data_IF_681881402614
#
_entry.id   IF_681881402614
#
_cell.length_a   1.000
_cell.length_b   1.000
_cell.length_c   1.000
_cell.angle_alpha   90.00
_cell.angle_beta   90.00
_cell.angle_gamma   90.00
#
_symmetry.space_group_name_H-M   'P 1'
#
loop_
_entity.id
_entity.type
_entity.pdbx_description
1 polymer ?
#
# COMPACT_ATOMS: atom_id res chain seq x y z
N UNK A 1 -41.23 -1.48 -58.56
CA UNK A 1 -41.88 -2.41 -57.76
C UNK A 1 -39.96 -2.36 -56.97
N UNK A 2 -39.90 -2.67 -55.75
CA UNK A 2 -38.56 -2.81 -55.45
C UNK A 2 -37.69 -2.23 -54.47
N UNK A 3 -38.39 -2.00 -53.21
CA UNK A 3 -37.18 -1.27 -52.29
C UNK A 3 -36.39 -2.37 -51.99
N UNK A 4 -35.29 -2.15 -51.19
CA UNK A 4 -34.62 -2.79 -50.30
C UNK A 4 -33.42 -2.05 -49.58
N UNK A 5 -33.45 -1.51 -48.21
CA UNK A 5 -32.76 -1.10 -47.52
C UNK A 5 -31.28 -0.37 -47.58
N UNK A 6 -31.06 0.69 -46.58
CA UNK A 6 -29.41 1.11 -46.21
C UNK A 6 -29.62 0.10 -45.06
N UNK A 7 -28.12 -0.41 -45.16
CA UNK A 7 -27.33 -1.39 -43.77
C UNK A 7 -26.01 -0.46 -43.86
N UNK A 8 -26.38 0.65 -42.43
CA UNK A 8 -25.10 1.22 -41.93
C UNK A 8 -24.39 -0.23 -40.91
N UNK A 9 -23.48 -0.69 -40.99
CA UNK A 9 -22.94 -1.19 -39.89
C UNK A 9 -22.11 -0.29 -39.34
N UNK A 10 -22.60 -0.11 -37.72
CA UNK A 10 -22.11 0.55 -37.07
C UNK A 10 -20.97 -0.41 -35.85
N UNK A 11 -19.75 -0.87 -36.29
CA UNK A 11 -19.16 -1.28 -35.58
C UNK A 11 -18.53 -0.92 -34.32
N UNK A 12 -19.54 -0.96 -32.96
CA UNK A 12 -19.43 -0.74 -31.95
C UNK A 12 -18.63 -1.93 -30.84
N UNK A 13 -16.78 -1.29 -31.02
CA UNK A 13 -16.03 -2.05 -30.70
C UNK A 13 -16.04 -1.86 -29.10
N UNK A 14 -16.98 -2.53 -28.46
CA UNK A 14 -17.73 -2.55 -26.97
C UNK A 14 -15.57 -2.79 -26.32
N UNK A 15 -14.63 -2.58 -25.82
CA UNK A 15 -13.76 -2.16 -25.19
C UNK A 15 -14.07 -3.05 -24.10
N UNK A 16 -14.33 -4.12 -23.80
CA UNK A 16 -14.80 -5.13 -22.32
C UNK A 16 -12.82 -4.39 -21.50
N UNK A 17 -13.02 -3.76 -20.99
CA UNK A 17 -12.30 -3.85 -19.73
C UNK A 17 -12.69 -4.41 -18.63
N UNK A 18 -12.02 -5.25 -18.53
CA UNK A 18 -12.53 -6.25 -17.09
C UNK A 18 -11.59 -5.73 -16.19
N UNK A 19 -12.55 -4.79 -15.30
CA UNK A 19 -12.39 -4.24 -14.22
C UNK A 19 -12.21 -5.48 -13.69
N UNK A 20 -11.26 -5.74 -13.43
CA UNK A 20 -10.96 -6.94 -12.56
C UNK A 20 -10.96 -6.20 -10.71
N UNK A 21 -12.65 -6.45 -10.29
CA UNK A 21 -13.07 -5.93 -9.19
C UNK A 21 -12.34 -6.64 -7.72
N UNK A 22 -11.81 -6.11 -7.60
CA UNK A 22 -11.20 -6.83 -5.99
C UNK A 22 -12.31 -7.53 -5.38
N UNK A 23 -12.09 -8.78 -5.05
CA UNK A 23 -13.43 -9.75 -4.67
C UNK A 23 -13.10 -8.92 -3.31
N UNK A 24 -14.36 -8.71 -2.62
CA UNK A 24 -14.18 -8.18 -0.76
C UNK A 24 -14.66 -9.51 -0.41
N UNK A 25 -13.95 -9.59 1.16
CA UNK A 25 -13.83 -10.65 1.82
C UNK A 25 -13.89 -9.81 3.40
N UNK A 26 -14.12 -11.21 4.08
CA UNK A 26 -14.30 -10.86 5.17
C UNK A 26 -13.17 -11.83 6.25
N UNK A 27 -13.05 -12.97 5.53
CA UNK A 27 -11.70 -13.93 6.31
C UNK A 27 -11.32 -14.43 5.00
N UNK A 28 -10.11 -15.06 5.16
CA UNK A 28 -8.96 -15.96 4.28
C UNK A 28 -10.14 -16.98 3.67
N UNK A 29 -10.96 -18.19 3.94
CA UNK A 29 -11.78 -18.66 3.40
C UNK A 29 -12.52 -18.06 2.30
N UNK A 30 -12.80 -16.68 2.10
CA UNK A 30 -13.31 -15.69 1.37
C UNK A 30 -12.66 -16.12 0.21
N UNK A 31 -11.36 -16.29 0.19
CA UNK A 31 -10.19 -16.30 -1.06
C UNK A 31 -9.84 -17.43 -1.60
N UNK A 32 -9.46 -17.26 -2.69
CA UNK A 32 -9.37 -18.56 -3.75
C UNK A 32 -7.51 -17.97 -4.23
N UNK A 33 -7.23 -19.11 -4.51
CA UNK A 33 -5.80 -19.46 -5.55
C UNK A 33 -4.91 -18.66 -4.34
N UNK A 34 -4.79 -19.14 -2.92
CA UNK A 34 -3.57 -18.75 -2.43
C UNK A 34 -3.79 -17.46 -1.74
N UNK A 35 -4.80 -16.55 -2.28
CA UNK A 35 -4.93 -14.80 -1.60
C UNK A 35 -5.74 -14.99 0.07
N UNK A 36 -5.17 -14.17 0.33
CA UNK A 36 -5.69 -13.62 1.95
C UNK A 36 -6.30 -12.53 1.88
N UNK A 37 -7.42 -12.61 2.98
CA UNK A 37 -8.44 -11.34 3.38
C UNK A 37 -7.76 -10.11 3.94
N UNK A 38 -7.16 -9.01 3.30
CA UNK A 38 -6.66 -8.37 4.02
C UNK A 38 -7.35 -7.02 4.15
N UNK A 39 -7.30 -6.95 5.40
CA UNK A 39 -8.37 -5.16 5.78
C UNK A 39 -7.29 -4.17 5.33
N UNK A 40 -8.25 -3.19 5.12
CA UNK A 40 -7.85 -1.59 4.78
C UNK A 40 -8.04 -1.01 5.56
N UNK A 41 -7.32 -0.77 6.40
CA UNK A 41 -7.61 0.84 7.39
C UNK A 41 -6.95 1.56 6.89
N UNK A 42 -8.15 2.61 7.11
CA UNK A 42 -8.72 4.12 6.39
C UNK A 42 -9.85 3.72 5.23
N UNK A 43 -10.85 3.89 5.47
CA UNK A 43 -12.08 4.04 4.77
C UNK A 43 -12.41 3.51 3.88
N UNK A 44 -12.77 2.01 4.22
CA UNK A 44 -13.26 1.23 3.51
C UNK A 44 -13.66 -0.37 4.90
N UNK A 45 -15.23 -0.21 5.04
CA UNK A 45 -15.31 -1.33 5.70
C UNK A 45 -15.06 -2.87 5.22
N UNK A 46 -14.60 -2.45 3.94
CA UNK A 46 -14.54 -3.96 2.79
C UNK A 46 -12.53 -4.31 2.89
N UNK A 47 -12.33 -5.71 3.43
CA UNK A 47 -11.16 -6.35 3.19
C UNK A 47 -11.38 -7.05 1.69
N UNK A 48 -10.30 -6.95 1.11
CA UNK A 48 -9.53 -7.68 -0.23
C UNK A 48 -8.85 -8.99 -0.48
N UNK A 49 -9.63 -10.10 -1.65
CA UNK A 49 -8.41 -10.77 -1.60
C UNK A 49 -7.85 -10.60 -2.68
N UNK A 50 -6.47 -10.59 -1.60
CA UNK A 50 -5.28 -9.77 -1.93
C UNK A 50 -3.71 -11.12 -2.05
N UNK A 51 -3.20 -11.39 -3.44
CA UNK A 51 -2.00 -12.16 -2.96
C UNK A 51 -0.86 -11.97 -1.73
N UNK A 52 -0.75 -12.77 -1.01
CA UNK A 52 -0.21 -12.60 0.37
C UNK A 52 1.75 -12.31 0.08
N UNK A 53 1.85 -11.09 0.25
CA UNK A 53 3.39 -10.61 -0.12
C UNK A 53 3.70 -10.92 1.09
N UNK A 54 3.97 -11.72 1.71
CA UNK A 54 5.03 -11.77 3.36
C UNK A 54 5.99 -12.40 2.92
N UNK A 55 7.09 -12.50 3.96
CA UNK A 55 8.57 -12.78 3.64
C UNK A 55 8.04 -14.69 3.15
N UNK A 56 9.06 -14.98 1.92
CA UNK A 56 9.09 -16.06 1.68
C UNK A 56 9.92 -17.52 3.13
N UNK A 57 10.54 -16.35 3.93
CA UNK A 57 11.06 -17.14 4.51
C UNK A 57 11.48 -16.06 5.62
N UNK A 58 11.14 -15.70 7.23
CA UNK A 58 11.42 -14.96 8.18
C UNK A 58 12.46 -15.21 8.87
N UNK A 59 13.74 -14.96 9.25
CA UNK A 59 14.52 -15.24 10.36
C UNK A 59 14.54 -14.62 11.63
N UNK A 60 15.54 -14.32 12.59
CA UNK A 60 15.08 -13.30 13.37
C UNK A 60 16.10 -12.38 13.34
N UNK A 61 16.48 -12.14 11.95
CA UNK A 61 17.98 -11.48 11.99
C UNK A 61 17.67 -10.50 10.25
N UNK A 62 16.60 -11.31 9.60
CA UNK A 62 16.36 -11.26 7.90
C UNK A 62 15.38 -11.46 7.41
N UNK A 63 14.79 -11.05 6.44
CA UNK A 63 13.24 -11.66 5.06
C UNK A 63 13.83 -12.14 3.47
N UNK A 64 13.61 -12.94 3.16
CA UNK A 64 13.59 -12.69 1.61
C UNK A 64 12.57 -13.06 1.47
N UNK A 65 12.14 -12.41 0.13
CA UNK A 65 10.90 -11.60 -0.50
C UNK A 65 10.73 -12.54 -1.92
N UNK A 66 9.32 -12.15 -2.58
CA UNK A 66 9.71 -12.08 -3.52
C UNK A 66 10.35 -11.95 -4.75
N UNK A 67 10.72 -12.30 -6.13
CA UNK A 67 11.19 -11.38 -6.91
C UNK A 67 10.63 -10.24 -6.97
N UNK A 68 11.09 -9.03 -7.12
CA UNK A 68 10.36 -7.57 -7.11
C UNK A 68 10.12 -6.80 -5.91
N UNK A 69 10.52 -7.68 -4.87
CA UNK A 69 9.99 -7.33 -3.57
C UNK A 69 11.27 -7.08 -2.56
N UNK A 70 11.60 -5.64 -2.04
CA UNK A 70 12.65 -5.53 -0.53
C UNK A 70 11.95 -6.30 0.38
N UNK A 71 12.99 -6.41 1.16
CA UNK A 71 12.89 -6.97 3.00
C UNK A 71 12.96 -5.40 3.40
N UNK A 72 12.01 -5.17 4.56
CA UNK A 72 11.92 -4.29 5.35
C UNK A 72 11.69 -4.46 6.68
N UNK A 73 12.91 -4.24 7.42
CA UNK A 73 12.88 -4.15 8.74
C UNK A 73 12.08 -3.30 9.64
N UNK A 74 11.14 -3.62 10.60
CA UNK A 74 9.72 -2.42 11.54
C UNK A 74 10.31 -3.13 13.09
N UNK A 75 9.79 -1.40 13.85
CA UNK A 75 9.75 -1.82 14.50
C UNK A 75 9.06 -2.12 15.82
N UNK A 76 8.32 -3.11 14.90
CA UNK A 76 7.09 -4.39 15.60
C UNK A 76 7.82 -5.72 16.30
N UNK A 77 7.77 -5.77 17.54
CA UNK A 77 8.23 -7.16 17.78
C UNK A 77 7.83 -8.47 17.44
N UNK A 78 6.27 -8.31 17.12
CA UNK A 78 6.03 -9.51 16.60
C UNK A 78 5.68 -9.76 15.51
N UNK A 79 6.32 -8.74 14.86
CA UNK A 79 5.81 -8.98 13.16
C UNK A 79 7.14 -7.80 12.42
N UNK A 80 8.50 -7.99 13.39
CA UNK A 80 9.36 -7.55 12.94
C UNK A 80 9.92 -6.85 10.94
N UNK A 81 9.66 -8.24 10.10
CA UNK A 81 9.85 -8.29 8.93
C UNK A 81 8.47 -7.63 8.19
N UNK A 82 8.96 -6.64 6.71
CA UNK A 82 8.14 -7.13 5.91
C UNK A 82 8.62 -7.22 4.67
N UNK A 83 7.93 -7.64 3.43
CA UNK A 83 8.27 -7.80 1.75
C UNK A 83 7.71 -6.16 1.13
N UNK A 84 8.46 -5.18 0.73
CA UNK A 84 7.45 -4.38 -0.12
C UNK A 84 7.93 -4.27 -1.63
N UNK A 85 6.89 -4.29 -2.23
CA UNK A 85 7.01 -3.97 -4.04
C UNK A 85 8.68 -3.10 -4.31
N UNK A 86 8.91 -3.14 -5.29
CA UNK A 86 10.21 -2.07 -5.72
C UNK A 86 9.31 -1.02 -6.28
N UNK A 87 8.49 -0.87 -6.76
CA UNK A 87 8.00 0.74 -7.10
C UNK A 87 7.08 1.86 -6.40
N UNK A 88 7.33 2.50 -7.30
CA UNK A 88 6.97 3.65 -6.48
C UNK A 88 7.75 3.95 -4.86
N UNK A 89 9.08 3.95 -5.20
CA UNK A 89 10.02 4.33 -4.31
C UNK A 89 9.67 6.03 -3.71
N UNK A 90 9.41 6.67 -4.46
CA UNK A 90 8.85 8.24 -4.74
C UNK A 90 8.36 8.63 -3.02
N UNK A 91 7.19 8.09 -3.53
CA UNK A 91 6.16 7.96 -2.05
C UNK A 91 6.59 7.00 -0.95
N UNK A 92 7.74 7.22 -1.08
CA UNK A 92 8.23 5.92 0.75
C UNK A 92 9.44 7.00 1.14
N UNK A 93 9.43 7.13 2.46
CA UNK A 93 10.16 7.30 3.16
C UNK A 93 11.38 6.39 3.40
N UNK A 94 12.59 6.53 2.64
CA UNK A 94 13.79 5.88 2.32
C UNK A 94 13.90 5.57 1.12
N UNK A 95 14.92 4.62 0.79
CA UNK A 95 15.11 4.39 -0.77
C UNK A 95 15.46 5.52 -1.74
N UNK A 96 16.32 5.13 -2.78
CA UNK A 96 17.38 6.06 -3.61
C UNK A 96 16.06 7.59 -4.23
N UNK A 97 15.13 7.37 -4.86
CA UNK A 97 13.76 8.18 -5.19
C UNK A 97 13.05 9.12 -3.47
N UNK A 98 13.07 8.38 -2.46
CA UNK A 98 12.51 8.94 -1.26
C UNK A 98 13.06 10.66 -0.88
N UNK A 99 12.15 11.10 -0.23
CA UNK A 99 12.44 12.81 -0.31
C UNK A 99 13.44 13.14 0.48
N UNK A 100 14.62 13.95 0.14
CA UNK A 100 15.95 14.12 0.79
C UNK A 100 15.82 15.22 2.02
N UNK A 101 15.56 14.66 3.11
CA UNK A 101 15.15 15.51 4.61
C UNK A 101 16.94 16.41 4.90
N UNK A 102 16.45 17.37 5.59
CA UNK A 102 17.41 18.14 6.23
C UNK A 102 17.84 17.61 7.26
N UNK A 103 18.76 17.48 7.91
CA UNK A 103 19.49 16.76 9.26
C UNK A 103 18.36 17.83 10.31
N UNK A 104 18.29 18.17 10.71
CA UNK A 104 16.77 19.11 11.35
C UNK A 104 15.24 18.16 11.22
N UNK A 105 15.26 17.07 9.94
CA UNK A 105 14.06 16.91 9.33
C UNK A 105 14.13 14.78 9.57
N UNK A 106 12.74 15.01 9.35
CA UNK A 106 12.64 13.26 9.53
C UNK A 106 11.53 12.89 8.14
N UNK A 107 11.61 11.92 7.28
CA UNK A 107 10.57 11.84 6.46
C UNK A 107 9.42 10.93 7.24
N UNK A 108 8.07 11.53 6.70
CA UNK A 108 6.87 11.10 7.29
C UNK A 108 5.94 10.70 6.21
N UNK A 109 5.02 10.22 6.17
CA UNK A 109 4.00 9.55 5.45
C UNK A 109 2.51 11.14 5.67
N UNK A 110 2.14 11.64 4.73
CA UNK A 110 1.37 12.53 4.96
C UNK A 110 -0.32 12.42 3.85
N UNK A 111 -1.29 12.31 5.08
CA UNK A 111 -2.30 11.53 3.64
C UNK A 111 -2.60 12.81 2.45
N UNK A 112 -3.26 11.79 1.82
CA UNK A 112 -3.49 12.84 0.14
C UNK A 112 -5.00 13.04 0.34
N UNK A 113 -5.91 12.08 1.07
CA UNK A 113 -7.41 11.99 1.35
C UNK A 113 -7.70 11.24 0.15
N UNK A 114 -7.08 10.40 -0.35
CA UNK A 114 -7.50 9.49 -1.41
C UNK A 114 -7.81 7.94 -0.16
N UNK A 115 -8.54 7.51 -1.05
CA UNK A 115 -9.42 6.07 -0.11
C UNK A 115 -8.46 4.69 -1.43
N UNK A 116 -8.27 4.15 -0.02
CA UNK A 116 -7.79 3.29 -1.06
C UNK A 116 -8.56 1.72 -1.16
N UNK A 117 -8.94 1.01 -2.25
CA UNK A 117 -9.87 0.16 -2.10
C UNK A 117 -9.45 -1.47 -2.60
N UNK A 118 -7.62 -1.17 -2.22
CA UNK A 118 -6.62 -2.44 -3.02
C UNK A 118 -5.71 -1.89 -2.41
N UNK A 119 -4.88 -3.25 -1.57
CA UNK A 119 -3.62 -3.02 -1.25
C UNK A 119 -2.74 -3.57 -2.23
N UNK A 120 -1.58 -3.24 -2.58
CA UNK A 120 -1.12 -1.78 -1.37
C UNK A 120 -1.67 -0.54 -2.22
N UNK A 121 -1.87 0.53 -0.98
CA UNK A 121 -2.09 1.30 -1.12
C UNK A 121 -1.22 2.77 -1.97
N UNK A 122 -1.37 2.44 -2.66
CA UNK A 122 -0.25 3.12 -3.06
C UNK A 122 -0.83 4.82 -3.34
N UNK A 123 0.28 5.93 -3.00
CA UNK A 123 -1.07 7.45 -3.68
C UNK A 123 -1.84 7.53 -2.59
N UNK A 124 -2.11 7.23 -1.59
CA UNK A 124 -2.85 7.77 -0.61
C UNK A 124 -2.17 8.46 0.84
N UNK A 125 -0.62 7.57 0.39
CA UNK A 125 -0.02 8.66 1.44
C UNK A 125 1.52 9.53 0.74
N UNK A 126 1.76 10.65 0.74
CA UNK A 126 2.84 10.94 0.03
C UNK A 126 4.36 11.22 1.15
N UNK A 127 4.94 10.85 0.78
CA UNK A 127 6.46 11.02 1.33
C UNK A 127 6.72 12.59 1.56
N UNK A 128 7.00 12.75 2.64
CA UNK A 128 7.33 14.60 2.92
C UNK A 128 8.16 14.37 4.12
N UNK A 129 9.13 15.67 4.14
CA UNK A 129 9.94 16.23 5.02
C UNK A 129 9.07 16.78 6.09
N UNK A 130 9.76 16.46 7.50
CA UNK A 130 8.89 17.05 8.37
C UNK A 130 9.88 17.41 9.97
N UNK A 131 9.77 18.49 10.14
CA UNK A 131 11.06 18.85 11.14
C UNK A 131 11.04 17.87 12.38
N UNK A 132 11.97 18.15 13.14
CA UNK A 132 12.23 17.24 14.13
C UNK A 132 11.65 18.09 15.75
N UNK A 133 10.36 17.30 16.32
CA UNK A 133 9.68 18.02 17.12
C UNK A 133 10.01 17.32 18.64
N UNK A 134 10.17 18.04 19.56
CA UNK A 134 10.26 17.36 21.20
C UNK A 134 8.95 16.24 21.65
N UNK A 135 9.14 14.93 21.83
CA UNK A 135 8.30 14.01 21.67
C UNK A 135 7.99 13.51 20.54
N UNK A 136 8.27 13.62 19.25
CA UNK A 136 8.22 12.84 18.43
C UNK A 136 9.98 11.63 18.31
N UNK A 137 9.59 10.70 19.30
CA UNK A 137 10.92 9.72 19.96
C UNK A 137 10.38 8.73 19.18
N UNK A 138 10.75 8.67 17.46
CA UNK A 138 10.28 6.99 17.00
C UNK A 138 11.30 6.65 17.01
N UNK A 139 11.33 4.91 16.98
CA UNK A 139 12.45 4.03 16.81
C UNK A 139 12.91 4.44 15.50
N UNK A 140 14.14 3.38 15.31
CA UNK A 140 14.78 3.72 13.56
C UNK A 140 14.16 3.27 12.91
N UNK A 141 12.90 1.92 12.73
CA UNK A 141 12.01 1.91 11.96
C UNK A 141 11.07 2.08 11.61
N UNK A 142 10.47 2.81 12.19
CA UNK A 142 9.11 3.37 13.01
C UNK A 142 8.61 3.87 11.53
N UNK A 143 7.11 3.98 11.20
CA UNK A 143 7.00 4.88 10.12
C UNK A 143 6.01 6.15 11.12
N UNK A 144 6.93 7.22 10.40
CA UNK A 144 6.00 8.66 11.17
C UNK A 144 4.78 8.56 10.39
N UNK A 145 3.66 8.97 11.02
CA UNK A 145 2.19 9.07 9.75
C UNK A 145 1.20 10.33 9.99
N UNK A 146 1.15 11.00 9.84
CA UNK A 146 0.18 11.74 10.09
C UNK A 146 -1.49 11.58 10.57
N UNK A 147 -1.66 11.54 11.69
CA UNK A 147 -2.88 11.50 12.23
C UNK A 147 -4.20 12.05 12.43
N UNK A 148 -3.76 13.54 12.28
CA UNK A 148 -4.11 14.33 12.02
C UNK A 148 -3.68 15.53 11.42
N UNK A 149 -4.25 16.88 10.67
CA UNK A 149 -3.42 17.66 10.14
C UNK A 149 -2.15 18.15 10.81
N UNK A 150 -1.43 18.49 9.99
CA UNK A 150 -0.04 18.28 10.95
C UNK A 150 0.71 18.05 12.20
N UNK A 151 0.18 16.91 12.63
CA UNK A 151 0.36 15.86 13.78
C UNK A 151 0.83 14.32 13.45
N UNK A 152 1.65 14.50 13.47
CA UNK A 152 2.95 13.13 13.54
C UNK A 152 3.09 12.34 14.31
N UNK A 153 2.46 10.85 14.05
CA UNK A 153 2.56 9.93 15.33
C UNK A 153 3.79 8.88 14.91
N UNK A 154 4.49 8.40 15.72
CA UNK A 154 5.40 6.98 15.44
C UNK A 154 4.66 5.53 14.82
N UNK A 155 4.49 4.86 14.34
CA UNK A 155 4.24 3.23 14.01
C UNK A 155 4.65 2.19 13.65
N UNK A 156 5.64 1.97 14.88
CA UNK A 156 6.44 0.78 14.78
C UNK A 156 5.87 -0.42 14.30
N UNK A 157 4.31 -0.84 14.03
CA UNK A 157 4.22 -2.09 13.54
C UNK A 157 3.44 -1.55 11.94
N UNK A 158 3.65 -0.48 11.30
CA UNK A 158 2.73 -0.11 10.38
C UNK A 158 3.51 -0.39 8.83
N UNK A 159 3.00 -0.62 7.93
CA UNK A 159 3.66 -1.11 7.05
C UNK A 159 4.12 -0.01 6.00
N UNK A 160 5.11 0.07 5.02
CA UNK A 160 5.55 0.99 4.47
C UNK A 160 4.55 1.45 3.42
N UNK A 161 3.95 0.15 2.03
CA UNK A 161 3.19 -0.37 1.22
C UNK A 161 1.49 0.06 1.97
N UNK A 162 1.53 1.00 3.46
CA UNK A 162 0.03 0.98 3.27
C UNK A 162 -0.69 -0.27 4.15
N UNK A 163 -0.54 0.21 5.73
CA UNK A 163 -1.80 0.03 6.62
C UNK A 163 -2.07 -1.32 6.74
N UNK A 164 -0.78 -2.25 6.94
CA UNK A 164 -1.26 -3.34 7.30
C UNK A 164 -1.73 -3.10 9.02
N UNK A 165 -2.80 -2.57 9.16
CA UNK A 165 -3.74 -3.21 10.46
C UNK A 165 -4.12 -4.64 10.48
N UNK A 166 -3.14 -4.96 11.79
CA UNK A 166 -4.50 -5.95 12.55
C UNK A 166 -5.47 -5.20 13.61
#
# INVERSE_FOLDING_TARGET
MGSFYLTLAALALAGYVLAVSAATCKTDADCSRGKRCVSHANYSSRANCETDHRCISVSKTSCSCDPGFQCRLKDCPSAPYECLVLEHQESRCGGRNGPRCRPNQVCAYQKTGLVCIKCPCYGTDRAICVDKRPGLECGPNSIIQENRQNVFVCKGCASAVSVLTR
#
